data_IF_393364581870
#
_entry.id   IF_393364581870
#
_cell.length_a   1.000
_cell.length_b   1.000
_cell.length_c   1.000
_cell.angle_alpha   90.00
_cell.angle_beta   90.00
_cell.angle_gamma   90.00
#
_symmetry.space_group_name_H-M   'P 1'
#
loop_
_entity.id
_entity.type
_entity.pdbx_description
1 polymer ?
#
# COMPACT_ATOMS: atom_id res chain seq x y z
N UNK A 1 34.85 108.21 37.30
CA UNK A 1 33.38 109.42 37.30
C UNK A 1 32.89 109.38 35.69
N UNK A 2 31.73 108.20 36.44
CA UNK A 2 30.08 108.67 35.84
C UNK A 2 29.70 108.67 34.43
N UNK A 3 29.80 107.95 33.96
CA UNK A 3 27.88 107.21 33.69
C UNK A 3 27.05 108.25 32.73
N UNK A 4 26.39 107.81 31.74
CA UNK A 4 25.49 106.43 31.09
C UNK A 4 24.80 106.78 29.92
N UNK A 5 24.14 105.64 29.47
CA UNK A 5 23.07 105.15 28.45
C UNK A 5 23.23 105.73 26.79
N UNK A 6 21.89 104.61 26.20
CA UNK A 6 21.41 103.68 26.39
C UNK A 6 21.19 102.75 24.59
N UNK A 7 20.30 101.60 25.54
CA UNK A 7 19.84 100.40 24.75
C UNK A 7 20.15 100.12 23.37
N UNK A 8 19.57 99.03 22.85
CA UNK A 8 18.73 98.00 23.04
C UNK A 8 19.45 96.63 22.11
N UNK A 9 19.38 95.68 22.46
CA UNK A 9 18.40 93.99 22.02
C UNK A 9 19.26 93.37 20.71
N UNK A 10 18.93 92.33 20.80
CA UNK A 10 19.43 90.95 21.13
C UNK A 10 19.41 90.21 19.75
N UNK A 11 20.48 88.90 20.55
CA UNK A 11 20.07 87.68 19.83
C UNK A 11 19.32 86.93 19.23
N UNK A 12 20.39 85.95 18.35
CA UNK A 12 20.45 84.85 18.17
C UNK A 12 21.48 83.84 18.02
N UNK A 13 21.72 82.80 18.77
CA UNK A 13 22.93 81.45 17.92
C UNK A 13 22.42 80.20 17.80
N UNK A 14 23.19 80.12 16.92
CA UNK A 14 23.31 78.19 16.79
C UNK A 14 24.05 77.64 16.11
N UNK A 15 25.39 76.71 16.19
CA UNK A 15 25.84 76.06 14.97
C UNK A 15 24.73 74.51 15.44
N UNK A 16 24.48 74.17 14.47
CA UNK A 16 24.37 72.86 13.63
C UNK A 16 25.00 71.89 12.52
N UNK A 17 26.06 71.37 13.14
CA UNK A 17 26.48 70.40 11.88
C UNK A 17 25.50 69.22 11.68
N UNK A 18 25.00 68.77 10.52
CA UNK A 18 25.06 67.10 9.95
C UNK A 18 25.59 67.45 8.56
N UNK A 19 26.04 65.89 9.00
CA UNK A 19 26.83 65.31 7.90
C UNK A 19 25.71 64.55 6.53
N UNK A 20 26.54 64.12 6.04
CA UNK A 20 26.15 64.21 4.64
C UNK A 20 25.84 62.56 4.77
N UNK A 21 24.93 61.95 4.98
CA UNK A 21 24.57 60.84 4.77
C UNK A 21 23.97 60.06 2.79
N UNK A 22 24.73 59.46 2.33
CA UNK A 22 24.75 58.99 0.66
C UNK A 22 23.78 58.23 1.44
N UNK A 23 22.76 58.08 1.11
CA UNK A 23 21.31 57.04 0.80
C UNK A 23 22.13 55.91 -0.08
N UNK A 24 22.82 55.05 -0.02
CA UNK A 24 23.03 53.95 -1.07
C UNK A 24 21.38 53.62 -1.50
N UNK A 25 20.72 53.40 -2.17
CA UNK A 25 19.42 52.92 -2.66
C UNK A 25 19.29 51.37 -2.35
N UNK A 26 18.38 50.94 -1.20
CA UNK A 26 18.42 50.05 -0.51
C UNK A 26 17.69 48.97 -1.72
N UNK A 27 19.04 47.97 -1.71
CA UNK A 27 18.99 46.74 -3.30
C UNK A 27 17.33 46.55 -3.43
N UNK A 28 16.80 46.98 -4.54
CA UNK A 28 15.62 46.36 -5.26
C UNK A 28 16.04 44.68 -4.97
N UNK A 29 15.25 43.78 -4.42
CA UNK A 29 14.92 42.69 -4.64
C UNK A 29 14.41 42.11 -5.91
N UNK A 30 15.67 41.24 -6.16
CA UNK A 30 16.03 40.77 -7.55
C UNK A 30 15.11 39.44 -7.77
N UNK A 31 14.06 39.45 -7.13
CA UNK A 31 13.61 37.83 -7.13
C UNK A 31 12.02 37.89 -7.79
N UNK A 32 11.38 37.32 -8.68
CA UNK A 32 10.19 37.22 -8.93
C UNK A 32 9.88 36.03 -8.87
N UNK A 33 8.79 35.54 -8.02
CA UNK A 33 8.11 34.13 -7.80
C UNK A 33 7.11 33.70 -9.15
N UNK A 34 7.61 32.24 -9.19
CA UNK A 34 6.10 31.88 -10.64
C UNK A 34 5.81 30.68 -9.73
N UNK A 35 4.66 30.60 -9.50
CA UNK A 35 3.95 29.49 -9.00
C UNK A 35 3.13 28.65 -9.92
N UNK A 36 4.20 27.54 -9.89
CA UNK A 36 3.77 26.20 -11.05
C UNK A 36 3.05 25.20 -10.44
N UNK A 37 1.93 25.10 -10.99
CA UNK A 37 1.00 23.81 -10.10
C UNK A 37 1.28 22.57 -11.37
N UNK A 38 1.02 21.59 -10.80
CA UNK A 38 0.94 20.14 -11.49
C UNK A 38 0.21 19.17 -10.33
N UNK A 39 -0.77 18.15 -11.24
CA UNK A 39 -1.58 17.42 -10.85
C UNK A 39 -0.71 15.90 -10.47
N UNK A 40 -1.44 14.93 -9.89
CA UNK A 40 -0.71 13.66 -9.35
C UNK A 40 -2.49 12.88 -9.74
N UNK A 41 -2.88 11.79 -10.58
CA UNK A 41 -3.84 11.16 -10.78
C UNK A 41 -3.82 10.03 -9.82
N UNK A 42 -4.88 9.35 -8.76
CA UNK A 42 -4.45 8.06 -8.00
C UNK A 42 -5.37 6.92 -9.25
N UNK A 43 -4.88 5.48 -9.47
CA UNK A 43 -5.39 4.68 -9.74
C UNK A 43 -6.29 3.76 -9.27
N UNK A 44 -6.65 2.23 -9.46
CA UNK A 44 -7.06 1.39 -8.71
C UNK A 44 -6.26 0.69 -7.68
N UNK A 45 -7.23 -0.33 -7.10
CA UNK A 45 -6.84 -0.99 -6.42
C UNK A 45 -7.43 -2.61 -7.24
N UNK A 46 -6.33 -3.91 -7.06
CA UNK A 46 -6.36 -4.36 -7.78
C UNK A 46 -5.35 -6.12 -7.68
N UNK A 47 -5.80 -7.37 -7.72
CA UNK A 47 -5.26 -8.21 -7.49
C UNK A 47 -5.23 -8.97 -8.99
N UNK A 48 -4.06 -10.07 -9.12
CA UNK A 48 -4.07 -10.96 -10.05
C UNK A 48 -3.50 -12.52 -9.25
N UNK A 49 -4.44 -13.39 -10.27
CA UNK A 49 -3.71 -15.15 -9.38
C UNK A 49 -3.38 -15.62 -10.64
N UNK A 50 -2.54 -16.87 -10.74
CA UNK A 50 -2.84 -17.78 -11.71
C UNK A 50 -4.00 -18.07 -12.09
N UNK A 51 -4.08 -18.13 -13.74
CA UNK A 51 -5.39 -19.02 -14.22
C UNK A 51 -5.98 -20.16 -14.07
N UNK A 52 -5.22 -21.06 -13.95
CA UNK A 52 -5.15 -22.43 -13.41
C UNK A 52 -3.80 -22.91 -12.74
N UNK A 53 -3.98 -24.22 -11.73
CA UNK A 53 -2.93 -24.72 -11.88
C UNK A 53 -3.44 -26.12 -11.33
N UNK A 54 -2.48 -27.04 -11.93
CA UNK A 54 -2.48 -28.41 -11.54
C UNK A 54 -1.74 -28.84 -10.11
N UNK A 55 -2.62 -29.96 -9.37
CA UNK A 55 -2.07 -29.40 -7.52
C UNK A 55 -1.70 -30.88 -7.84
N UNK A 56 -1.59 -31.69 -8.82
CA UNK A 56 -0.77 -33.08 -8.98
C UNK A 56 -1.95 -34.48 -8.72
N UNK A 57 -1.14 -35.82 -8.47
CA UNK A 57 -2.00 -36.90 -8.48
C UNK A 57 -1.87 -37.48 -6.94
N UNK A 58 -3.23 -37.81 -6.93
CA UNK A 58 -2.89 -38.42 -5.18
C UNK A 58 -4.13 -39.79 -5.12
N UNK A 59 -3.72 -40.62 -3.93
CA UNK A 59 -4.81 -41.69 -3.72
C UNK A 59 -5.29 -41.27 -2.95
N UNK A 60 -6.80 -41.84 -2.46
CA UNK A 60 -7.42 -41.74 -1.54
C UNK A 60 -6.75 -42.16 -0.24
N UNK A 61 -6.96 -41.30 1.01
CA UNK A 61 -6.90 -41.57 2.35
C UNK A 61 -5.29 -40.88 2.31
N UNK A 62 -5.28 -39.89 0.95
CA UNK A 62 -3.50 -38.83 0.68
C UNK A 62 -3.57 -37.51 1.18
N UNK A 63 -2.92 -36.85 0.82
CA UNK A 63 -2.42 -35.49 0.66
C UNK A 63 -2.07 -35.11 -0.45
N UNK A 64 -2.31 -33.98 -1.12
CA UNK A 64 -1.70 -33.67 -2.27
C UNK A 64 -1.45 -31.42 -1.65
N UNK A 65 -0.25 -31.50 -1.82
CA UNK A 65 0.36 -30.34 -1.41
C UNK A 65 1.15 -29.66 -2.51
N UNK A 66 0.32 -28.34 -3.26
CA UNK A 66 1.26 -27.26 -4.22
C UNK A 66 1.39 -25.95 -4.00
N UNK A 67 1.90 -25.13 -4.31
CA UNK A 67 2.34 -23.93 -4.89
C UNK A 67 1.30 -23.30 -5.78
N UNK A 68 0.51 -22.16 -5.62
CA UNK A 68 -0.85 -22.27 -6.60
C UNK A 68 0.21 -21.19 -7.90
N UNK A 69 1.51 -20.48 -7.73
CA UNK A 69 1.81 -19.62 -8.03
C UNK A 69 1.70 -18.12 -7.87
N UNK A 70 2.20 -16.90 -8.55
CA UNK A 70 2.64 -15.72 -7.63
C UNK A 70 0.94 -15.01 -7.81
N UNK A 71 0.79 -14.67 -6.89
CA UNK A 71 -0.68 -13.84 -6.32
C UNK A 71 -0.12 -12.85 -6.04
N UNK A 72 -0.70 -11.30 -6.77
CA UNK A 72 -0.33 -9.90 -6.45
C UNK A 72 -1.28 -9.27 -6.09
N UNK A 73 -0.63 -8.71 -5.20
CA UNK A 73 -2.34 -7.26 -4.78
C UNK A 73 -1.45 -6.43 -5.24
N UNK A 74 -2.09 -5.28 -5.90
CA UNK A 74 -1.63 -3.74 -6.26
C UNK A 74 -2.43 -2.65 -6.21
N UNK A 75 -1.91 -1.66 -5.20
CA UNK A 75 -2.45 -0.59 -4.78
C UNK A 75 -2.19 0.73 -5.50
N UNK A 76 -2.83 1.35 -6.77
CA UNK A 76 -2.16 2.01 -7.51
C UNK A 76 -3.03 4.09 -6.66
N UNK A 77 -3.49 3.54 -5.73
CA UNK A 77 -4.53 4.96 -5.43
C UNK A 77 -3.92 6.14 -5.44
N UNK A 78 -2.85 5.70 -4.75
CA UNK A 78 -1.88 7.14 -4.52
C UNK A 78 -2.18 7.41 -3.16
N UNK A 79 -2.93 7.24 -2.54
CA UNK A 79 -3.26 7.56 -0.82
C UNK A 79 -1.99 7.66 0.12
N UNK A 80 -2.32 8.50 1.38
CA UNK A 80 -1.68 8.48 2.09
C UNK A 80 -2.23 7.68 3.54
N UNK A 81 -1.60 6.86 4.16
CA UNK A 81 -2.31 6.32 5.11
C UNK A 81 -3.70 4.93 4.85
N UNK A 82 -3.50 4.64 3.58
CA UNK A 82 -4.34 3.67 3.51
C UNK A 82 -3.98 1.89 3.30
N UNK A 83 -4.97 0.99 3.39
CA UNK A 83 -5.06 -0.31 3.91
C UNK A 83 -5.70 -0.63 2.33
N UNK A 84 -5.15 -2.10 2.57
CA UNK A 84 -5.86 -3.54 1.89
C UNK A 84 -6.46 -4.66 2.37
N UNK A 85 -6.92 -5.70 2.07
CA UNK A 85 -7.01 -6.75 2.89
C UNK A 85 -7.31 -7.67 1.56
N UNK A 86 -6.39 -8.62 0.96
CA UNK A 86 -6.38 -9.71 0.69
C UNK A 86 -7.47 -10.74 1.14
N UNK A 87 -8.42 -11.36 0.61
CA UNK A 87 -8.85 -12.77 0.83
C UNK A 87 -8.69 -14.30 -0.34
N UNK A 88 -8.95 -15.21 0.43
CA UNK A 88 -8.93 -16.43 -0.36
C UNK A 88 -10.26 -17.34 0.01
N UNK A 89 -10.96 -17.47 -0.74
CA UNK A 89 -11.73 -18.24 -0.59
C UNK A 89 -11.96 -20.03 -1.72
N UNK A 90 -12.76 -21.17 -1.58
CA UNK A 90 -12.30 -22.09 -2.40
C UNK A 90 -13.67 -22.76 -2.77
N UNK A 91 -14.14 -23.30 -3.70
CA UNK A 91 -15.08 -23.94 -4.00
C UNK A 91 -14.65 -25.29 -3.07
N UNK A 92 -16.10 -26.49 -3.24
CA UNK A 92 -15.90 -27.73 -3.46
C UNK A 92 -15.24 -28.16 -4.80
N UNK A 93 -14.34 -29.31 -4.47
CA UNK A 93 -13.70 -29.92 -5.58
C UNK A 93 -14.32 -31.13 -6.34
N UNK A 94 -15.28 -30.88 -7.43
CA UNK A 94 -16.22 -31.98 -7.83
C UNK A 94 -15.59 -33.01 -9.30
N UNK A 95 -15.64 -33.97 -8.81
CA UNK A 95 -15.39 -35.10 -9.50
C UNK A 95 -16.08 -35.03 -11.00
N UNK A 96 -15.29 -34.94 -12.35
CA UNK A 96 -15.36 -34.55 -13.70
C UNK A 96 -15.75 -35.89 -13.64
N UNK A 97 -15.32 -36.79 -13.98
CA UNK A 97 -14.96 -38.54 -14.19
C UNK A 97 -16.01 -39.08 -14.18
N UNK A 98 -16.18 -39.17 -12.52
CA UNK A 98 -17.40 -39.69 -11.96
C UNK A 98 -18.59 -38.97 -11.45
N UNK A 99 -19.09 -37.95 -11.86
CA UNK A 99 -20.47 -36.54 -11.08
C UNK A 99 -21.21 -37.11 -10.22
N UNK A 100 -21.69 -38.13 -9.91
CA UNK A 100 -22.22 -38.88 -8.59
C UNK A 100 -21.37 -38.74 -7.50
N UNK A 101 -19.62 -39.10 -7.34
CA UNK A 101 -18.98 -39.22 -6.34
C UNK A 101 -19.07 -37.74 -5.52
N UNK A 102 -18.46 -37.71 -4.11
CA UNK A 102 -18.73 -36.86 -3.24
C UNK A 102 -17.51 -36.03 -3.74
N UNK A 103 -18.20 -34.71 -3.21
CA UNK A 103 -16.81 -33.45 -3.69
C UNK A 103 -16.21 -33.45 -2.58
N UNK A 104 -15.00 -32.91 -2.85
CA UNK A 104 -13.81 -33.19 -1.80
C UNK A 104 -14.06 -31.70 -1.40
N UNK A 105 -13.90 -30.97 0.15
CA UNK A 105 -13.66 -30.18 0.50
C UNK A 105 -12.80 -29.79 2.19
N UNK A 106 -12.27 -30.74 2.07
CA UNK A 106 -10.90 -30.72 2.84
C UNK A 106 -9.52 -30.12 2.16
N UNK A 107 -9.53 -28.98 2.18
CA UNK A 107 -8.41 -27.91 1.75
C UNK A 107 -8.26 -26.98 2.77
N UNK A 108 -6.55 -26.52 2.92
CA UNK A 108 -6.14 -25.50 3.45
C UNK A 108 -5.18 -24.88 2.63
N UNK A 109 -5.18 -23.61 3.27
CA UNK A 109 -4.39 -22.51 2.29
C UNK A 109 -3.25 -21.81 3.40
N UNK A 110 -2.28 -21.75 3.09
CA UNK A 110 -1.23 -20.97 2.99
C UNK A 110 -0.88 -19.66 2.32
N UNK A 111 -0.76 -18.71 3.28
CA UNK A 111 -0.08 -17.30 2.08
C UNK A 111 1.48 -17.45 1.57
N UNK A 112 1.49 -17.94 2.83
CA UNK A 112 3.57 -18.08 2.88
C UNK A 112 3.57 -16.20 2.67
N UNK A 113 4.84 -16.12 3.26
CA UNK A 113 6.04 -14.92 2.98
C UNK A 113 5.53 -14.07 1.48
N UNK A 114 5.78 -12.70 1.40
CA UNK A 114 6.09 -11.97 0.42
C UNK A 114 7.36 -12.44 -0.32
N UNK A 115 7.17 -13.01 -1.53
CA UNK A 115 8.34 -13.22 -2.82
C UNK A 115 8.58 -11.95 -3.40
N UNK A 116 7.89 -10.90 -3.00
CA UNK A 116 8.19 -9.50 -3.59
C UNK A 116 7.28 -8.18 -2.91
N UNK A 117 7.64 -7.47 -2.67
CA UNK A 117 7.04 -6.02 -2.63
C UNK A 117 7.61 -4.91 -3.32
N UNK A 118 6.81 -3.48 -3.26
CA UNK A 118 6.75 -2.05 -3.66
C UNK A 118 6.44 -1.22 -3.08
N UNK A 119 7.00 -0.03 -3.10
CA UNK A 119 6.49 1.05 -2.08
C UNK A 119 6.55 1.05 -0.72
N UNK A 120 5.40 1.75 -0.07
CA UNK A 120 5.92 1.57 1.21
C UNK A 120 4.66 1.48 2.48
N UNK A 121 4.63 0.29 2.84
CA UNK A 121 3.36 0.25 3.93
C UNK A 121 3.85 -1.21 4.87
N UNK A 122 3.00 -1.46 5.75
CA UNK A 122 3.06 -2.47 6.27
C UNK A 122 2.60 -3.81 6.20
N UNK A 123 3.38 -4.99 5.34
CA UNK A 123 2.61 -5.89 4.84
C UNK A 123 2.72 -7.39 5.73
N UNK A 124 1.74 -8.11 6.07
CA UNK A 124 1.43 -8.84 6.56
C UNK A 124 0.77 -9.93 6.06
N UNK A 125 1.26 -11.37 5.95
CA UNK A 125 0.35 -12.61 5.70
C UNK A 125 -0.57 -13.09 5.92
N UNK A 126 -1.69 -13.74 5.89
CA UNK A 126 -2.55 -14.04 6.51
C UNK A 126 -2.48 -15.24 7.70
N UNK A 127 -1.42 -16.27 6.64
CA UNK A 127 -1.19 -17.74 7.43
C UNK A 127 0.30 -17.74 7.94
N UNK A 128 0.79 -17.10 9.48
CA UNK A 128 2.09 -17.29 9.55
C UNK A 128 2.58 -18.84 10.36
N UNK A 129 1.80 -19.12 10.50
CA UNK A 129 2.02 -20.38 11.33
C UNK A 129 1.55 -21.52 11.07
N UNK A 130 0.34 -21.38 10.94
CA UNK A 130 -0.94 -22.41 10.60
C UNK A 130 -1.10 -22.48 9.60
N UNK A 131 -1.84 -23.34 8.48
CA UNK A 131 -2.38 -23.41 7.25
C UNK A 131 -4.14 -23.47 8.10
N UNK A 132 -4.97 -22.44 7.15
CA UNK A 132 -6.25 -22.48 7.37
C UNK A 132 -6.98 -23.15 6.49
N UNK A 133 -8.12 -23.63 6.87
CA UNK A 133 -9.59 -24.35 6.37
C UNK A 133 -9.71 -23.15 5.25
N UNK A 134 -9.75 -23.92 4.34
CA UNK A 134 -10.61 -22.91 2.66
C UNK A 134 -11.44 -23.55 2.40
N UNK A 135 -12.70 -23.01 1.90
CA UNK A 135 -13.87 -22.84 1.89
C UNK A 135 -15.03 -21.53 1.28
N UNK A 136 -16.06 -22.09 0.79
CA UNK A 136 -16.66 -20.61 0.53
C UNK A 136 -16.52 -19.55 1.65
N UNK A 137 -16.18 -19.88 2.94
CA UNK A 137 -15.95 -18.78 3.71
C UNK A 137 -14.45 -18.50 3.32
N UNK A 138 -13.97 -17.18 3.26
CA UNK A 138 -12.85 -16.58 2.99
C UNK A 138 -12.07 -16.46 3.99
N UNK A 139 -10.70 -16.68 3.99
CA UNK A 139 -9.29 -16.52 4.74
C UNK A 139 -8.88 -15.18 4.52
N UNK A 140 -8.13 -14.56 5.53
CA UNK A 140 -7.47 -13.62 4.79
C UNK A 140 -6.42 -13.89 4.44
N UNK A 141 -5.86 -13.93 3.43
CA UNK A 141 -4.62 -14.37 2.53
C UNK A 141 -3.40 -12.89 2.74
N UNK A 142 -3.71 -12.16 3.00
CA UNK A 142 -2.47 -10.95 2.51
C UNK A 142 -3.21 -9.60 3.44
N UNK A 143 -2.49 -8.52 3.96
CA UNK A 143 -3.02 -7.09 3.94
C UNK A 143 -1.55 -6.49 4.17
N UNK A 144 -1.88 -5.03 3.60
CA UNK A 144 -1.22 -3.65 3.67
C UNK A 144 -2.10 -2.61 4.76
N UNK A 145 -1.35 -2.02 5.60
CA UNK A 145 -1.64 -0.72 6.53
C UNK A 145 -0.59 -0.26 6.56
N UNK A 146 -1.13 1.30 6.40
CA UNK A 146 0.19 2.63 6.69
C UNK A 146 0.58 2.57 5.71
N UNK A 147 0.02 2.38 4.03
CA UNK A 147 0.51 2.54 2.83
C UNK A 147 0.61 3.96 2.25
N UNK A 148 1.74 4.09 1.90
CA UNK A 148 2.26 5.71 1.82
C UNK A 148 2.54 5.42 -0.17
N UNK A 149 1.27 6.20 -1.27
CA UNK A 149 1.39 6.42 -2.50
C UNK A 149 1.28 4.91 -3.02
N UNK A 150 1.65 4.53 -4.18
CA UNK A 150 1.59 3.15 -4.66
C UNK A 150 2.33 2.17 -4.03
N UNK A 151 1.39 0.96 -3.84
CA UNK A 151 2.06 -0.34 -2.94
C UNK A 151 2.02 -1.41 -3.95
N UNK A 152 2.68 -2.43 -3.54
CA UNK A 152 2.28 -3.80 -4.31
C UNK A 152 2.92 -5.08 -3.32
N UNK A 153 2.00 -6.17 -2.83
CA UNK A 153 2.33 -7.45 -2.32
C UNK A 153 2.27 -8.47 -3.64
N UNK A 154 3.31 -9.37 -3.95
CA UNK A 154 3.46 -10.60 -4.68
C UNK A 154 3.58 -11.77 -3.34
N UNK A 155 3.33 -13.01 -3.42
CA UNK A 155 3.24 -13.71 -2.23
C UNK A 155 2.53 -15.10 -3.39
N UNK A 156 3.05 -16.32 -2.83
CA UNK A 156 3.04 -17.49 -3.58
C UNK A 156 2.60 -18.55 -2.43
N UNK A 157 1.07 -19.17 -2.51
CA UNK A 157 0.22 -19.77 -1.65
C UNK A 157 0.77 -21.32 -1.70
N UNK A 158 0.33 -21.87 -0.63
CA UNK A 158 0.97 -23.13 -0.30
C UNK A 158 -0.75 -23.71 0.13
N UNK A 159 -1.24 -24.77 -0.80
CA UNK A 159 -2.66 -25.08 -1.04
C UNK A 159 -2.41 -27.11 -0.77
N UNK A 160 -2.78 -27.42 0.49
CA UNK A 160 -3.15 -28.68 1.09
C UNK A 160 -4.71 -29.39 0.82
N UNK A 161 -4.67 -30.76 -0.41
CA UNK A 161 -6.31 -31.47 -0.35
C UNK A 161 -5.99 -32.44 0.03
N UNK A 162 -6.82 -33.02 1.37
CA UNK A 162 -6.46 -34.12 1.93
C UNK A 162 -7.70 -34.58 1.36
N UNK A 163 -7.67 -35.64 0.62
CA UNK A 163 -8.02 -36.84 0.42
C UNK A 163 -8.68 -37.79 1.36
N UNK A 164 -10.00 -38.05 0.75
CA UNK A 164 -10.94 -38.92 1.67
C UNK A 164 -10.58 -40.57 1.52
N UNK A 165 -10.62 -41.13 2.45
CA UNK A 165 -10.68 -42.36 2.27
C UNK A 165 -11.67 -43.20 1.57
N UNK A 166 -12.78 -42.62 1.02
CA UNK A 166 -13.98 -42.72 0.25
C UNK A 166 -14.00 -41.63 -1.53
N UNK A 167 -12.90 -41.80 -1.47
CA UNK A 167 -12.73 -40.83 -2.85
C UNK A 167 -12.73 -41.83 -4.27
N UNK A 168 -13.27 -41.43 -4.59
CA UNK A 168 -13.09 -42.15 -5.91
C UNK A 168 -12.32 -41.88 -6.96
N UNK A 169 -11.91 -42.68 -8.09
CA UNK A 169 -11.09 -41.98 -8.99
C UNK A 169 -11.59 -41.53 -10.40
N UNK A 170 -10.91 -40.52 -10.71
CA UNK A 170 -11.08 -39.27 -11.08
C UNK A 170 -10.69 -37.93 -11.31
N UNK A 171 -10.75 -36.79 -11.71
CA UNK A 171 -10.09 -36.07 -11.80
C UNK A 171 -11.02 -34.93 -11.03
N UNK A 172 -10.68 -33.83 -9.87
CA UNK A 172 -11.67 -33.18 -9.31
C UNK A 172 -10.85 -31.74 -9.12
N UNK A 173 -12.23 -31.18 -9.50
CA UNK A 173 -11.56 -29.27 -10.11
C UNK A 173 -12.19 -28.53 -9.18
N UNK A 174 -12.08 -27.81 -8.45
CA UNK A 174 -12.53 -26.52 -7.70
C UNK A 174 -11.41 -25.31 -8.07
N UNK A 175 -12.23 -24.16 -7.63
CA UNK A 175 -11.47 -23.00 -7.56
C UNK A 175 -11.05 -22.39 -6.76
N UNK A 176 -10.18 -21.49 -5.97
CA UNK A 176 -9.58 -20.58 -4.92
C UNK A 176 -9.59 -19.33 -5.68
N UNK A 177 -10.56 -18.49 -5.07
CA UNK A 177 -10.88 -17.10 -5.69
C UNK A 177 -9.89 -16.07 -4.75
N UNK A 178 -9.07 -14.94 -4.70
CA UNK A 178 -8.69 -14.12 -4.08
C UNK A 178 -9.37 -12.72 -4.74
N UNK A 179 -9.50 -12.00 -3.16
CA UNK A 179 -10.54 -10.86 -3.80
C UNK A 179 -9.75 -9.74 -2.87
N UNK A 180 -10.15 -7.93 -2.98
CA UNK A 180 -9.25 -7.42 -2.57
C UNK A 180 -10.86 -6.23 -1.65
N UNK A 181 -10.34 -6.10 -0.50
CA UNK A 181 -11.42 -4.69 0.36
C UNK A 181 -10.27 -3.66 0.63
#
# INVERSE_FOLDING_TARGET
>A
MVLHKSFSAALAAAALVVAWTVAAPAGAAMAADTTTTFTVSGGALGISAPASKDLGTGAAAGTLTAQLGAVTATDTRGALGASWTASAAATAFTNSTTPAAASITTATYSSGLATGTTGTAIFLPGQTATPAAISAIAVTAYSASVSVGNNSATWNPTVVVSVPVQAIAGDYTGTITHSLS
#
